data_IF_698124156046
#
_entry.id   IF_698124156046
#
_cell.length_a   1.000
_cell.length_b   1.000
_cell.length_c   1.000
_cell.angle_alpha   90.00
_cell.angle_beta   90.00
_cell.angle_gamma   90.00
#
_symmetry.space_group_name_H-M   'P 1'
#
loop_
_entity.id
_entity.type
_entity.pdbx_description
1 polymer ?
#
# COMPACT_ATOMS: atom_id res chain seq x y z
N UNK A 1 34.37 -6.01 0.16
CA UNK A 1 34.21 -5.29 -0.78
C UNK A 1 32.54 -4.74 -1.19
N UNK A 2 31.71 -6.16 -0.98
CA UNK A 2 30.41 -6.26 -1.03
C UNK A 2 29.40 -5.57 0.14
N UNK A 3 29.62 -5.46 1.27
CA UNK A 3 28.97 -5.52 2.34
C UNK A 3 28.62 -3.53 2.62
N UNK A 4 29.40 -2.85 2.85
CA UNK A 4 29.45 -1.37 2.57
C UNK A 4 28.55 -0.36 1.20
N UNK A 5 28.59 -1.05 -0.08
CA UNK A 5 28.03 -0.55 -0.61
C UNK A 5 26.73 -1.06 -1.22
N UNK A 6 26.23 -2.62 -0.40
CA UNK A 6 24.71 -2.76 -0.11
C UNK A 6 24.36 -1.68 0.74
N UNK A 7 25.10 -0.94 1.91
CA UNK A 7 24.39 -0.30 2.90
C UNK A 7 24.01 1.21 2.22
N UNK A 8 25.20 1.59 1.70
CA UNK A 8 24.81 3.16 0.68
C UNK A 8 24.10 3.31 -0.17
N UNK A 9 23.68 1.84 -0.75
CA UNK A 9 22.68 2.06 -2.24
C UNK A 9 21.67 2.72 -2.11
N UNK A 10 20.67 2.53 -0.80
CA UNK A 10 19.60 3.20 -0.75
C UNK A 10 19.70 4.92 -0.83
N UNK A 11 20.87 5.25 -0.41
CA UNK A 11 21.41 6.89 -0.09
C UNK A 11 21.91 7.51 -1.54
N UNK A 12 22.29 6.64 -2.30
CA UNK A 12 22.61 6.27 -3.35
C UNK A 12 21.35 7.19 -4.72
N UNK A 13 20.33 6.34 -5.09
CA UNK A 13 18.85 6.61 -5.32
C UNK A 13 18.55 7.82 -4.69
N UNK A 14 18.50 8.22 -3.95
CA UNK A 14 17.43 8.82 -2.95
C UNK A 14 18.54 10.11 -3.77
N UNK A 15 19.65 10.52 -3.86
CA UNK A 15 20.92 11.57 -4.13
C UNK A 15 20.56 11.37 -5.32
N UNK A 16 20.49 10.45 -6.65
CA UNK A 16 20.09 11.03 -7.78
C UNK A 16 19.10 11.45 -8.22
N UNK A 17 18.14 11.17 -7.26
CA UNK A 17 16.56 11.83 -7.45
C UNK A 17 16.69 13.51 -7.17
N UNK A 18 17.23 13.74 -5.72
CA UNK A 18 17.51 14.89 -5.28
C UNK A 18 18.07 15.67 -6.29
N UNK A 19 19.23 15.20 -7.27
CA UNK A 19 20.29 16.03 -8.30
C UNK A 19 19.36 15.84 -9.75
N UNK A 20 18.43 15.01 -9.90
CA UNK A 20 17.81 14.76 -11.11
C UNK A 20 16.55 16.01 -10.85
N UNK A 21 16.00 16.53 -9.81
CA UNK A 21 14.82 17.01 -9.62
C UNK A 21 15.67 18.93 -9.39
N UNK A 22 16.68 18.73 -8.99
CA UNK A 22 17.06 20.09 -8.91
C UNK A 22 17.12 20.49 -10.32
N UNK A 23 18.01 19.66 -10.83
CA UNK A 23 18.47 19.61 -12.49
C UNK A 23 17.12 20.37 -13.10
N UNK A 24 16.47 19.74 -13.02
CA UNK A 24 14.91 20.01 -14.01
C UNK A 24 14.39 21.35 -13.95
N UNK A 25 14.52 21.88 -12.28
CA UNK A 25 14.01 23.02 -11.92
C UNK A 25 15.16 24.20 -12.69
N UNK A 26 16.47 24.07 -12.15
CA UNK A 26 17.20 24.99 -13.21
C UNK A 26 16.43 24.88 -14.79
N UNK A 27 16.74 23.92 -15.10
CA UNK A 27 17.01 23.82 -16.88
C UNK A 27 15.21 23.71 -17.23
N UNK A 28 14.46 23.98 -16.30
CA UNK A 28 13.22 24.36 -16.67
C UNK A 28 12.33 22.86 -17.01
N UNK A 29 12.84 21.70 -17.21
CA UNK A 29 12.36 20.35 -17.40
C UNK A 29 11.09 19.86 -16.77
N UNK A 30 10.46 20.39 -17.37
CA UNK A 30 8.70 20.01 -16.81
C UNK A 30 8.63 18.70 -16.17
N UNK A 31 8.48 18.00 -17.04
CA UNK A 31 8.77 16.08 -16.55
C UNK A 31 9.44 15.96 -15.18
N UNK A 32 10.15 16.50 -15.03
CA UNK A 32 10.88 16.56 -13.59
C UNK A 32 10.50 17.10 -12.49
N UNK A 33 9.78 18.54 -12.75
CA UNK A 33 9.28 18.99 -12.10
C UNK A 33 8.21 18.32 -11.53
N UNK A 34 7.13 17.74 -12.64
CA UNK A 34 5.70 16.98 -12.28
C UNK A 34 6.18 15.66 -12.01
N UNK A 35 7.15 14.87 -11.73
CA UNK A 35 7.86 13.88 -10.95
C UNK A 35 7.80 14.00 -9.31
N UNK A 36 8.64 15.60 -9.09
CA UNK A 36 8.60 15.77 -7.97
C UNK A 36 7.83 16.39 -6.80
N UNK A 37 7.00 16.68 -7.88
CA UNK A 37 5.23 17.38 -7.52
C UNK A 37 4.34 15.88 -6.95
N UNK A 38 4.52 15.18 -7.58
CA UNK A 38 3.49 13.94 -7.48
C UNK A 38 3.98 13.19 -6.64
N UNK A 39 5.55 13.26 -6.54
CA UNK A 39 6.25 12.36 -5.35
C UNK A 39 5.99 12.63 -4.25
N UNK A 40 5.88 14.56 -3.83
CA UNK A 40 6.01 15.21 -2.60
C UNK A 40 4.16 14.74 -2.15
N UNK A 41 3.26 14.72 -3.29
CA UNK A 41 1.60 14.88 -2.86
C UNK A 41 1.82 13.09 -2.37
N UNK A 42 2.10 12.16 -3.07
CA UNK A 42 2.35 11.11 -2.81
C UNK A 42 2.68 10.38 -1.38
N UNK A 43 4.17 11.29 -0.51
CA UNK A 43 4.73 11.36 0.61
C UNK A 43 4.33 11.48 1.42
N UNK A 44 3.10 12.64 1.22
CA UNK A 44 2.25 13.43 2.38
C UNK A 44 1.05 13.02 2.65
N UNK A 45 0.51 11.99 1.44
CA UNK A 45 -0.51 10.81 1.47
C UNK A 45 0.06 9.97 2.33
N UNK A 46 0.66 9.03 2.26
CA UNK A 46 1.39 8.10 2.78
C UNK A 46 1.84 8.74 4.24
N UNK A 47 2.17 9.61 4.26
CA UNK A 47 2.30 9.62 5.87
C UNK A 47 1.53 9.89 6.78
N UNK A 48 0.33 10.50 6.01
CA UNK A 48 -0.58 10.75 6.65
C UNK A 48 -2.19 9.75 6.87
N UNK A 49 -2.08 9.22 5.92
CA UNK A 49 -2.89 8.67 5.59
C UNK A 49 -2.79 7.30 6.48
N UNK A 50 -1.48 6.14 6.10
CA UNK A 50 -1.46 5.04 6.33
C UNK A 50 -1.57 4.26 8.24
N UNK A 51 -0.95 5.79 8.61
CA UNK A 51 -0.84 5.61 9.99
C UNK A 51 -2.17 4.90 10.70
N UNK A 52 -3.06 5.98 10.24
CA UNK A 52 -4.61 6.32 10.35
C UNK A 52 -5.21 4.79 9.95
N UNK A 53 -4.88 4.58 8.36
CA UNK A 53 -5.68 3.24 8.11
C UNK A 53 -5.40 2.14 8.77
N UNK A 54 -3.95 2.10 9.75
CA UNK A 54 -3.37 0.81 10.69
C UNK A 54 -4.04 0.79 11.73
N UNK A 55 -4.52 1.81 12.48
CA UNK A 55 -5.54 2.37 13.45
C UNK A 55 -6.68 1.46 13.28
N UNK A 56 -7.57 1.84 12.00
CA UNK A 56 -8.65 1.03 11.51
C UNK A 56 -8.65 -0.42 11.36
N UNK A 57 -7.26 -0.77 10.84
CA UNK A 57 -7.17 -2.18 10.72
C UNK A 57 -7.02 -2.97 12.31
N UNK A 58 -6.42 -2.76 12.82
CA UNK A 58 -6.05 -3.16 14.46
C UNK A 58 -7.33 -2.95 15.12
N UNK A 59 -8.02 -2.27 15.08
CA UNK A 59 -9.49 -2.27 15.61
C UNK A 59 -10.38 -3.10 15.28
N UNK A 60 -10.40 -3.16 13.40
CA UNK A 60 -10.77 -4.53 12.31
C UNK A 60 -10.57 -5.95 13.03
N UNK A 61 -8.95 -6.06 13.50
CA UNK A 61 -8.40 -7.19 13.83
C UNK A 61 -9.15 -7.67 15.12
N UNK A 62 -9.91 -6.80 16.28
CA UNK A 62 -10.09 -6.89 17.39
C UNK A 62 -11.61 -6.99 17.28
N UNK A 63 -12.38 -6.63 16.18
CA UNK A 63 -13.74 -6.30 16.69
C UNK A 63 -14.51 -7.92 15.64
N UNK A 64 -13.42 -8.05 14.39
CA UNK A 64 -13.99 -9.21 13.62
C UNK A 64 -13.21 -10.51 14.28
N UNK A 65 -13.76 -11.38 14.64
CA UNK A 65 -13.18 -12.98 15.16
C UNK A 65 -13.05 -13.51 13.76
N UNK A 66 -12.07 -14.00 13.70
CA UNK A 66 -11.03 -15.23 12.57
C UNK A 66 -12.70 -15.85 11.87
N UNK A 67 -13.43 -16.68 12.96
CA UNK A 67 -14.73 -17.70 12.34
C UNK A 67 -15.87 -16.99 11.31
N UNK A 68 -16.12 -15.72 11.52
CA UNK A 68 -17.14 -14.95 11.12
C UNK A 68 -16.63 -14.82 9.19
N UNK A 69 -15.22 -14.27 9.48
CA UNK A 69 -14.50 -13.86 8.34
C UNK A 69 -13.93 -15.31 7.37
N UNK A 70 -13.52 -16.68 8.44
CA UNK A 70 -13.70 -17.55 7.15
C UNK A 70 -14.77 -18.31 7.30
N UNK A 71 -15.72 -18.43 7.37
CA UNK A 71 -17.28 -18.41 6.88
C UNK A 71 -18.03 -17.95 5.62
N UNK A 72 -17.37 -16.28 5.43
CA UNK A 72 -18.39 -15.72 4.35
C UNK A 72 -16.55 -15.59 3.65
N UNK A 73 -15.92 -15.84 3.42
CA UNK A 73 -14.58 -15.23 2.77
C UNK A 73 -13.66 -16.62 2.87
N UNK A 74 -13.58 -17.49 3.38
CA UNK A 74 -12.46 -18.53 3.74
C UNK A 74 -12.50 -19.57 2.76
N UNK A 75 -11.57 -20.66 2.88
CA UNK A 75 -11.19 -21.77 2.20
C UNK A 75 -12.64 -22.29 1.47
N UNK A 76 -13.77 -22.76 2.37
CA UNK A 76 -14.73 -23.30 1.85
C UNK A 76 -15.97 -22.28 1.62
N UNK A 77 -15.76 -21.06 1.48
CA UNK A 77 -16.94 -20.29 1.03
C UNK A 77 -17.44 -20.25 -0.34
N UNK A 78 -16.72 -20.80 -1.17
CA UNK A 78 -17.16 -21.34 -2.76
C UNK A 78 -17.11 -19.75 -3.23
N UNK A 79 -18.08 -20.10 -4.58
CA UNK A 79 -18.57 -18.88 -5.50
C UNK A 79 -19.10 -17.96 -4.59
N UNK A 80 -19.48 -18.01 -3.93
CA UNK A 80 -20.19 -16.96 -3.07
C UNK A 80 -19.23 -15.73 -2.28
N UNK A 81 -18.24 -16.17 -1.63
CA UNK A 81 -17.12 -15.52 -1.14
C UNK A 81 -16.23 -15.06 -2.39
N UNK A 82 -16.36 -15.40 -3.13
CA UNK A 82 -15.64 -14.81 -4.70
C UNK A 82 -16.10 -13.59 -4.79
N UNK A 83 -17.58 -13.48 -5.50
CA UNK A 83 -18.49 -12.55 -5.84
C UNK A 83 -18.56 -11.63 -4.23
N UNK A 84 -18.49 -12.03 -3.56
CA UNK A 84 -18.65 -11.22 -1.99
C UNK A 84 -17.09 -10.42 -1.94
N UNK A 85 -16.09 -10.95 -2.02
CA UNK A 85 -14.49 -10.12 -2.21
C UNK A 85 -14.53 -8.77 -3.31
N UNK A 86 -14.92 -9.68 -4.66
CA UNK A 86 -15.34 -8.65 -5.64
C UNK A 86 -16.21 -7.52 -5.92
N UNK A 87 -17.54 -7.39 -5.06
CA UNK A 87 -18.06 -6.33 -4.78
C UNK A 87 -17.49 -5.32 -3.33
N UNK A 88 -16.59 -6.11 -2.68
CA UNK A 88 -16.15 -5.12 -1.93
C UNK A 88 -14.42 -4.59 -2.54
N UNK A 89 -13.96 -5.50 -3.01
CA UNK A 89 -12.96 -4.84 -4.15
C UNK A 89 -13.16 -3.32 -4.63
N UNK A 90 -14.61 -3.88 -5.05
CA UNK A 90 -15.10 -2.65 -6.04
C UNK A 90 -15.70 -1.22 -5.39
N UNK A 91 -15.60 -1.78 -3.72
CA UNK A 91 -16.36 -0.34 -3.04
C UNK A 91 -14.84 0.00 -2.25
N UNK A 92 -13.82 -0.04 -3.13
CA UNK A 92 -12.47 0.43 -2.64
C UNK A 92 -11.87 1.82 -3.45
N UNK A 93 -12.06 2.85 -2.05
CA UNK A 93 -11.94 4.46 -2.76
C UNK A 93 -10.49 4.50 -1.91
N UNK A 94 -9.40 5.44 -2.99
CA UNK A 94 -8.58 5.75 -2.30
C UNK A 94 -7.05 4.87 -2.86
N UNK A 95 -5.88 5.01 -2.39
CA UNK A 95 -4.69 4.64 -2.67
C UNK A 95 -4.68 3.02 -2.54
N UNK A 96 -4.17 2.54 -3.71
CA UNK A 96 -3.70 0.78 -3.47
C UNK A 96 -2.60 0.75 -2.49
N UNK A 97 -1.94 1.43 -1.93
CA UNK A 97 -1.41 1.07 -1.10
C UNK A 97 -2.02 0.75 0.67
N UNK A 98 -3.51 1.59 0.64
CA UNK A 98 -4.23 1.35 1.69
C UNK A 98 -4.62 -0.48 1.55
N UNK A 99 -5.01 -0.73 0.14
CA UNK A 99 -5.59 -2.30 0.19
C UNK A 99 -4.57 -3.59 0.94
N UNK A 100 -3.23 -2.78 0.79
CA UNK A 100 -2.29 -3.88 1.41
C UNK A 100 -2.00 -4.16 2.74
N UNK A 101 -2.28 -3.36 3.66
CA UNK A 101 -2.82 -3.84 5.20
C UNK A 101 -4.25 -4.42 5.38
N UNK A 102 -5.07 -4.15 4.69
CA UNK A 102 -6.61 -4.82 4.91
C UNK A 102 -6.47 -6.30 4.16
N UNK A 103 -5.84 -6.04 2.42
CA UNK A 103 -5.32 -8.12 2.62
C UNK A 103 -4.76 -8.34 3.31
N UNK A 104 -3.97 -8.13 3.75
CA UNK A 104 -2.88 -8.83 4.84
C UNK A 104 -3.42 -9.17 6.30
N UNK A 105 -4.65 -8.49 6.70
CA UNK A 105 -5.84 -8.68 7.52
C UNK A 105 -6.52 -9.70 7.64
N UNK A 106 -7.25 -9.67 6.12
CA UNK A 106 -8.20 -10.40 5.93
C UNK A 106 -7.67 -11.87 5.48
N UNK A 107 -6.48 -12.19 5.55
CA UNK A 107 -5.70 -13.48 5.34
C UNK A 107 -5.21 -14.03 5.90
N UNK A 108 -4.83 -12.80 7.13
CA UNK A 108 -4.62 -13.60 8.61
C UNK A 108 -5.44 -13.98 9.57
N UNK A 109 -6.88 -13.33 8.88
CA UNK A 109 -8.25 -13.79 9.14
C UNK A 109 -8.63 -15.01 8.45
N UNK A 110 -8.02 -15.60 7.53
CA UNK A 110 -8.39 -17.54 7.16
C UNK A 110 -9.20 -16.40 5.61
N UNK A 111 -9.07 -15.93 5.46
CA UNK A 111 -9.80 -15.19 3.83
C UNK A 111 -9.12 -16.08 2.70
N UNK A 112 -9.70 -17.06 1.54
CA UNK A 112 -9.24 -17.49 1.16
C UNK A 112 -8.56 -16.94 -0.28
N UNK A 113 -6.87 -17.18 -0.73
CA UNK A 113 -6.20 -16.50 -1.55
C UNK A 113 -7.35 -16.65 -3.28
N UNK A 114 -7.88 -17.67 -2.97
CA UNK A 114 -9.24 -17.49 -4.35
C UNK A 114 -9.78 -16.70 -4.21
N UNK A 115 -10.07 -16.14 -3.26
CA UNK A 115 -11.57 -14.78 -3.05
C UNK A 115 -10.90 -14.05 -3.41
#
# INVERSE_FOLDING_TARGET
MNKMIKRYKPYIWLLSFAIFTLISFIIGFQPGKDISINFKQFFIEMITFIPFLFIIIGLFDVWFPKSKIEKHIGQESGLKGIILVIILAMLQAGPLYGAFPVAYILYKKGASIKN
#
